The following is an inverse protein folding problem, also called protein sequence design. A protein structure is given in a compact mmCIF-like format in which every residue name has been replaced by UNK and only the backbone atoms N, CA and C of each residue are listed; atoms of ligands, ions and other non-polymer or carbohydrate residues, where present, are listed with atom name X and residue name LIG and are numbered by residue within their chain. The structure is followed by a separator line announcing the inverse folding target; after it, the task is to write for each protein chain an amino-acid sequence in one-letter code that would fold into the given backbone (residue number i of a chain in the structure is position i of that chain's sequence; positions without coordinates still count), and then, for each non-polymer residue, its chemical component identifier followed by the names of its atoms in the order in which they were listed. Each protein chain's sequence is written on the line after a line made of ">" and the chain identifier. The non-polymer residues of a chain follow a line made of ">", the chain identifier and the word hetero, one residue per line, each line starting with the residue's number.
data_IF_325853505102
#
_entry.id   IF_325853505102
#
_cell.length_a   1.000
_cell.length_b   1.000
_cell.length_c   1.000
_cell.angle_alpha   90.00
_cell.angle_beta   90.00
_cell.angle_gamma   90.00
#
_symmetry.space_group_name_H-M   'P 1'
#
loop_
_entity.id
_entity.type
_entity.pdbx_description
1 polymer ?
#
# COMPACT_ATOMS: atom_id res chain seq x y z
N UNK A 1 29.16 -23.28 -26.11
CA UNK A 1 29.05 -23.00 -24.93
C UNK A 1 28.94 -21.71 -24.24
N UNK A 2 29.78 -20.81 -25.08
CA UNK A 2 29.86 -19.36 -24.97
C UNK A 2 28.62 -18.92 -25.11
N UNK A 3 27.92 -19.22 -26.46
CA UNK A 3 26.12 -18.85 -26.59
C UNK A 3 25.03 -19.35 -25.78
N UNK A 4 25.35 -20.28 -24.95
CA UNK A 4 24.72 -20.47 -24.13
C UNK A 4 24.64 -19.60 -23.28
N UNK A 5 25.31 -19.16 -22.39
CA UNK A 5 26.32 -18.54 -21.24
C UNK A 5 25.54 -17.14 -21.29
N UNK A 6 25.59 -16.74 -22.93
CA UNK A 6 25.27 -15.32 -23.55
C UNK A 6 23.83 -15.39 -23.22
N UNK A 7 22.98 -16.44 -23.74
CA UNK A 7 21.26 -16.03 -23.53
C UNK A 7 21.60 -16.69 -21.92
N UNK A 8 22.07 -17.09 -21.46
CA UNK A 8 21.32 -17.32 -19.90
C UNK A 8 21.43 -15.88 -19.65
N UNK A 9 22.46 -15.13 -19.68
CA UNK A 9 22.42 -13.63 -18.87
C UNK A 9 21.70 -12.92 -19.46
N UNK A 10 21.07 -12.91 -20.52
CA UNK A 10 20.13 -12.25 -21.63
C UNK A 10 18.86 -12.31 -20.94
N UNK A 11 18.50 -13.46 -20.53
CA UNK A 11 17.04 -13.90 -20.26
C UNK A 11 17.02 -13.30 -18.53
N UNK A 12 17.69 -13.65 -18.06
CA UNK A 12 17.99 -13.59 -16.81
C UNK A 12 17.72 -11.62 -16.24
N UNK A 13 18.50 -11.16 -17.23
CA UNK A 13 18.37 -9.57 -17.45
C UNK A 13 17.12 -9.37 -18.21
N UNK A 14 16.46 -9.49 -18.64
CA UNK A 14 15.35 -9.28 -19.54
C UNK A 14 13.99 -9.47 -18.66
N UNK A 15 14.26 -10.26 -18.05
CA UNK A 15 13.68 -10.90 -16.58
C UNK A 15 13.32 -10.35 -15.63
N UNK A 16 14.66 -9.34 -15.59
CA UNK A 16 14.85 -8.31 -13.86
C UNK A 16 14.23 -7.47 -14.86
N UNK A 17 14.55 -6.91 -15.97
CA UNK A 17 14.09 -5.83 -16.39
C UNK A 17 12.81 -5.57 -16.38
N UNK A 18 11.82 -6.37 -16.70
CA UNK A 18 10.61 -6.74 -16.75
C UNK A 18 9.55 -6.37 -15.43
N UNK A 19 10.11 -7.35 -13.97
CA UNK A 19 9.94 -7.34 -13.07
C UNK A 19 10.57 -6.38 -12.28
N UNK A 20 11.09 -4.96 -12.96
CA UNK A 20 11.46 -3.66 -12.10
C UNK A 20 10.87 -2.43 -12.85
N UNK A 21 10.45 -2.56 -13.62
CA UNK A 21 9.81 -1.69 -14.64
C UNK A 21 9.14 -0.66 -13.30
N UNK A 22 9.97 0.26 -12.90
CA UNK A 22 8.82 1.18 -11.78
C UNK A 22 7.26 1.80 -12.45
N UNK A 23 6.27 1.09 -11.42
CA UNK A 23 5.13 1.70 -12.04
C UNK A 23 5.53 3.27 -11.85
N UNK A 24 4.14 3.89 -12.97
CA UNK A 24 4.25 4.93 -12.70
C UNK A 24 3.78 5.94 -10.78
N UNK A 25 4.23 7.12 -10.59
CA UNK A 25 4.28 7.43 -9.24
C UNK A 25 2.27 7.29 -8.79
N UNK A 26 2.18 6.57 -7.76
CA UNK A 26 1.00 6.44 -7.41
C UNK A 26 0.10 5.08 -8.00
N UNK A 27 1.14 4.45 -7.95
CA UNK A 27 0.39 2.71 -8.46
C UNK A 27 0.45 1.73 -7.37
N UNK A 28 1.31 2.03 -6.48
CA UNK A 28 0.83 1.21 -5.16
C UNK A 28 -0.15 1.70 -4.77
N UNK A 29 -0.29 3.05 -4.40
CA UNK A 29 -1.68 3.07 -3.67
C UNK A 29 -3.13 3.02 -5.04
N UNK A 30 -2.83 2.90 -6.35
CA UNK A 30 -4.02 2.84 -6.85
C UNK A 30 -4.29 1.14 -6.94
N UNK A 31 -3.37 0.88 -6.77
CA UNK A 31 -3.63 -1.43 -5.83
C UNK A 31 -4.17 -1.27 -5.11
N UNK A 32 -3.85 -0.79 -3.36
CA UNK A 32 -4.32 -0.67 -2.47
C UNK A 32 -6.24 -0.47 -2.55
N UNK A 33 -6.63 0.50 -2.92
CA UNK A 33 -7.98 1.15 -3.09
C UNK A 33 -8.22 0.15 -4.20
N UNK A 34 -7.65 -0.21 -5.94
CA UNK A 34 -8.49 -1.63 -5.96
C UNK A 34 -8.73 -2.69 -4.99
N UNK A 35 -7.67 -3.31 -4.21
CA UNK A 35 -7.77 -4.08 -3.09
C UNK A 35 -9.05 -4.23 -2.25
N UNK A 36 -9.61 -2.63 -1.75
CA UNK A 36 -10.65 -2.21 -1.01
C UNK A 36 -11.97 -2.07 -1.77
N UNK A 37 -11.69 -1.82 -2.56
CA UNK A 37 -13.37 -1.93 -3.90
C UNK A 37 -13.26 -3.22 -4.14
N UNK A 38 -12.65 -4.20 -4.28
CA UNK A 38 -13.37 -5.68 -5.24
C UNK A 38 -13.72 -6.25 -4.03
N UNK A 39 -12.85 -6.06 -2.45
CA UNK A 39 -13.48 -6.87 -1.10
C UNK A 39 -15.00 -6.05 -0.65
N UNK A 40 -15.10 -4.66 -1.11
CA UNK A 40 -16.10 -4.02 -0.47
C UNK A 40 -16.66 -2.97 -1.18
N UNK A 41 -17.71 -3.95 -2.76
CA UNK A 41 -18.08 -3.01 -3.83
C UNK A 41 -19.09 -1.93 -3.04
N UNK A 42 -20.25 -2.48 -1.99
CA UNK A 42 -21.29 -1.99 -1.58
C UNK A 42 -21.23 -1.62 -0.08
N UNK A 43 -20.47 -1.69 0.51
CA UNK A 43 -19.85 -1.83 2.21
C UNK A 43 -19.83 -0.23 2.31
N UNK A 44 -20.10 0.42 3.31
CA UNK A 44 -19.34 1.34 3.71
C UNK A 44 -17.93 0.74 4.57
N UNK A 45 -17.21 1.54 4.13
CA UNK A 45 -15.65 1.30 4.58
C UNK A 45 -14.99 2.63 5.07
N UNK A 46 -14.36 2.99 6.00
CA UNK A 46 -13.80 3.53 6.46
C UNK A 46 -12.42 3.52 6.73
N UNK A 47 -11.41 4.08 5.74
CA UNK A 47 -9.86 4.03 5.50
C UNK A 47 -9.89 5.01 6.58
N UNK A 48 -8.61 5.04 7.53
CA UNK A 48 -7.58 5.36 8.06
C UNK A 48 -6.56 5.63 7.26
N UNK A 49 -5.78 7.22 7.43
CA UNK A 49 -4.61 6.87 6.55
C UNK A 49 -3.72 8.51 7.04
N UNK A 50 -2.37 7.93 7.06
CA UNK A 50 -1.33 8.77 7.11
C UNK A 50 -0.64 9.62 6.28
N UNK A 51 -0.70 10.85 6.20
CA UNK A 51 0.17 12.04 5.36
C UNK A 51 0.35 11.53 3.76
N UNK A 52 -0.20 11.76 2.59
CA UNK A 52 0.41 11.60 1.23
C UNK A 52 -0.26 9.64 1.39
N UNK A 53 -0.71 9.00 2.06
CA UNK A 53 -1.13 7.81 1.93
C UNK A 53 -2.63 7.67 1.63
N UNK A 54 -2.96 8.53 1.45
CA UNK A 54 -4.74 8.14 0.97
C UNK A 54 -4.74 8.42 -0.41
N UNK A 55 -5.13 6.79 -0.86
CA UNK A 55 -5.41 6.99 -2.45
C UNK A 55 -6.69 7.90 -3.19
N UNK A 56 -7.53 8.01 -2.11
CA UNK A 56 -8.52 8.45 -2.39
C UNK A 56 -8.77 10.09 -2.89
N UNK A 57 -7.67 10.56 -1.90
CA UNK A 57 -7.44 12.05 -1.77
C UNK A 57 -5.94 12.18 -2.23
N UNK A 58 -5.43 11.64 -3.66
CA UNK A 58 -4.00 11.94 -3.47
C UNK A 58 -3.00 13.14 -3.53
N UNK A 59 -4.09 14.30 -3.09
CA UNK A 59 -3.09 15.70 -3.21
C UNK A 59 -3.75 16.76 -2.04
N UNK A 60 -3.11 17.35 -1.52
CA UNK A 60 -3.20 17.55 -0.04
C UNK A 60 -4.19 18.91 -0.25
N UNK A 61 -5.69 18.55 0.14
CA UNK A 61 -6.79 19.77 -0.31
C UNK A 61 -8.02 19.51 -0.65
N UNK A 62 -8.33 18.31 -0.03
CA UNK A 62 -9.46 17.28 -0.21
C UNK A 62 -9.85 17.53 -2.23
N UNK A 63 -9.09 17.26 -3.05
CA UNK A 63 -9.20 16.96 -4.11
C UNK A 63 -9.05 15.72 -4.34
N UNK A 64 -10.34 14.68 -4.24
CA UNK A 64 -10.30 13.61 -4.59
C UNK A 64 -10.27 13.18 -6.12
N UNK A 65 -9.42 12.29 -6.39
CA UNK A 65 -9.36 11.75 -7.77
C UNK A 65 -10.37 11.30 -8.36
N UNK A 66 -10.73 12.24 -9.29
CA UNK A 66 -12.09 11.80 -10.01
C UNK A 66 -12.39 10.14 -10.19
N UNK A 67 -11.36 9.38 -11.04
CA UNK A 67 -11.22 8.10 -10.69
C UNK A 67 -11.95 7.44 -9.38
N UNK A 68 -11.40 7.36 -8.09
CA UNK A 68 -11.98 7.05 -7.06
C UNK A 68 -13.09 7.47 -6.72
N UNK A 69 -13.50 8.70 -6.78
CA UNK A 69 -14.81 9.37 -6.31
C UNK A 69 -16.11 8.51 -7.15
N UNK A 70 -15.64 8.33 -8.28
CA UNK A 70 -16.93 7.26 -9.55
C UNK A 70 -17.08 5.62 -9.00
N UNK A 71 -15.54 4.99 -8.21
CA UNK A 71 -15.68 3.88 -8.64
C UNK A 71 -15.94 3.28 -6.93
N UNK A 72 -15.23 4.17 -5.90
CA UNK A 72 -15.50 4.00 -4.74
C UNK A 72 -16.25 4.39 -3.81
N UNK A 73 -17.85 5.01 -4.06
CA UNK A 73 -18.53 5.84 -3.16
C UNK A 73 -18.64 5.96 -1.75
N UNK A 74 -18.64 4.82 -1.40
CA UNK A 74 -19.22 4.04 0.05
C UNK A 74 -17.47 4.26 0.56
N UNK A 75 -16.55 4.52 0.58
CA UNK A 75 -15.17 4.72 0.93
C UNK A 75 -15.15 6.09 1.83
N UNK A 76 -15.35 6.27 3.22
CA UNK A 76 -15.00 7.00 3.60
C UNK A 76 -13.83 7.24 4.57
N UNK A 77 -13.01 8.18 3.73
CA UNK A 77 -11.64 8.65 4.16
C UNK A 77 -11.34 9.67 6.20
N UNK A 78 -10.03 8.53 6.91
CA UNK A 78 -10.00 9.44 8.22
C UNK A 78 -8.55 9.47 8.59
N UNK A 79 -7.88 11.18 8.35
CA UNK A 79 -6.78 11.35 8.73
C UNK A 79 -6.53 11.22 10.18
N UNK A 80 -5.19 10.46 10.19
CA UNK A 80 -4.49 10.14 11.52
C UNK A 80 -3.30 10.70 11.39
N UNK A 81 -3.21 11.58 12.66
CA UNK A 81 -2.19 12.36 13.16
C UNK A 81 -0.78 11.48 13.99
N UNK A 82 -1.22 10.92 14.97
CA UNK A 82 -0.31 9.81 15.24
C UNK A 82 -0.73 8.00 15.24
N UNK A 83 -0.28 7.24 14.60
CA UNK A 83 -0.49 6.11 14.17
C UNK A 83 -1.02 5.47 15.73
N UNK A 84 -0.16 6.00 16.36
CA UNK A 84 -1.11 5.28 18.34
C UNK A 84 -1.88 5.29 18.35
N UNK A 85 -2.88 6.20 17.80
CA UNK A 85 -4.23 6.48 18.01
C UNK A 85 -5.08 5.73 17.01
N UNK A 86 -4.28 4.97 16.79
CA UNK A 86 -5.47 3.83 15.85
C UNK A 86 -5.78 3.14 16.85
N UNK A 87 -5.36 2.49 17.78
CA UNK A 87 -5.47 2.11 18.81
C UNK A 87 -6.89 2.34 19.24
N UNK A 88 -7.17 3.68 20.02
CA UNK A 88 -7.97 4.48 20.72
C UNK A 88 -9.55 4.19 19.64
N UNK A 89 -9.62 4.02 18.36
CA UNK A 89 -10.69 4.12 17.29
C UNK A 89 -11.67 2.64 18.01
N UNK A 90 -12.94 3.60 17.78
CA UNK A 90 -13.97 2.20 18.39
C UNK A 90 -14.34 1.39 17.17
N UNK A 91 -14.25 0.24 17.82
CA UNK A 91 -14.52 -0.86 16.85
C UNK A 91 -16.34 -0.83 16.30
N UNK A 92 -16.35 0.14 15.68
CA UNK A 92 -17.94 -0.08 15.43
C UNK A 92 -18.32 -1.15 14.45
N UNK A 93 -18.35 -2.22 14.94
CA UNK A 93 -18.69 -3.98 14.36
C UNK A 93 -19.64 -3.77 13.41
N UNK A 94 -18.95 -3.39 11.93
CA UNK A 94 -20.09 -3.74 10.57
C UNK A 94 -19.41 -2.68 9.76
N UNK A 95 -18.50 -1.71 9.84
CA UNK A 95 -17.63 -1.30 8.60
C UNK A 95 -16.17 -1.25 8.37
N UNK A 96 -16.05 -1.87 7.03
CA UNK A 96 -14.35 -2.14 6.80
C UNK A 96 -13.57 -1.26 7.42
N UNK A 97 -13.18 -1.13 8.49
CA UNK A 97 -11.80 -0.54 8.95
C UNK A 97 -9.87 -0.81 8.12
N UNK A 98 -9.94 -0.26 7.36
CA UNK A 98 -8.74 -0.27 6.87
C UNK A 98 -7.80 0.58 7.46
N UNK A 99 -6.80 0.56 7.85
CA UNK A 99 -5.36 1.75 7.67
C UNK A 99 -4.78 1.39 7.03
N UNK A 100 -4.00 2.86 6.40
CA UNK A 100 -3.40 2.99 5.09
C UNK A 100 -2.08 3.66 5.81
N UNK A 101 -0.78 3.19 5.48
CA UNK A 101 0.75 3.94 6.38
C UNK A 101 1.43 3.55 5.59
N UNK A 102 2.43 4.55 5.17
CA UNK A 102 4.09 4.09 4.68
C UNK A 102 4.86 3.43 5.38
N UNK A 103 5.88 2.45 5.22
CA UNK A 103 7.18 1.89 6.14
C UNK A 103 7.51 2.77 7.04
N UNK A 104 8.05 4.23 6.42
CA UNK A 104 8.28 5.55 7.13
C UNK A 104 7.56 6.10 8.32
N UNK A 105 6.50 5.98 8.14
CA UNK A 105 5.78 6.53 9.09
C UNK A 105 5.54 5.38 10.22
N UNK A 106 5.94 4.28 10.00
CA UNK A 106 6.37 3.02 11.10
C UNK A 106 7.54 3.20 11.90
N UNK A 107 8.50 3.67 11.06
CA UNK A 107 9.96 3.82 11.60
C UNK A 107 10.23 5.13 11.90
N UNK A 108 9.38 5.85 11.83
CA UNK A 108 9.48 7.20 12.60
C UNK A 108 8.83 7.28 14.18
N UNK A 109 8.00 6.53 14.32
CA UNK A 109 7.56 5.89 15.99
C UNK A 109 8.57 4.67 16.22
N UNK A 110 9.79 4.10 15.62
CA UNK A 110 10.09 3.28 15.82
C UNK A 110 9.43 1.51 16.10
N UNK A 111 8.62 1.71 15.67
CA UNK A 111 7.92 0.24 15.37
C UNK A 111 7.91 -0.43 14.22
N UNK A 112 7.72 -2.20 14.19
CA UNK A 112 7.67 -2.70 12.91
C UNK A 112 5.91 -2.61 12.39
N UNK A 113 5.47 -2.70 11.09
CA UNK A 113 4.50 -2.79 10.70
C UNK A 113 3.65 -4.12 11.60
N UNK A 114 4.34 -4.54 11.74
CA UNK A 114 3.76 -6.21 12.51
C UNK A 114 3.91 -6.42 14.08
N UNK A 115 4.24 -4.91 14.31
CA UNK A 115 3.98 -4.76 15.69
C UNK A 115 2.47 -4.22 16.23
N UNK A 116 1.93 -4.13 14.83
CA UNK A 116 0.79 -3.83 15.30
C UNK A 116 -0.92 -5.02 14.75
N UNK A 117 0.07 -6.11 14.46
CA UNK A 117 -0.15 -7.61 13.93
C UNK A 117 -1.63 -7.91 14.97
N UNK A 118 -1.21 -7.29 16.35
CA UNK A 118 -2.41 -8.04 17.33
C UNK A 118 -3.64 -7.46 17.29
N UNK A 119 -3.25 -6.31 16.54
CA UNK A 119 -5.29 -5.71 16.03
C UNK A 119 -5.72 -5.49 14.58
N UNK A 120 -4.72 -5.84 13.87
CA UNK A 120 -4.81 -5.58 12.41
C UNK A 120 -4.04 -6.52 11.73
N UNK A 121 -4.65 -6.88 10.46
CA UNK A 121 -4.30 -8.28 9.85
C UNK A 121 -3.81 -7.51 8.88
N UNK A 122 -2.25 -7.53 8.35
CA UNK A 122 -1.70 -7.09 6.77
C UNK A 122 -2.67 -7.29 5.33
N UNK A 123 -2.99 -6.66 4.60
CA UNK A 123 -3.95 -7.47 4.02
C UNK A 123 -3.83 -7.26 2.73
N UNK A 124 -2.67 -6.01 2.46
CA UNK A 124 -2.20 -5.85 0.71
C UNK A 124 -0.98 -4.79 1.15
N UNK A 125 -0.05 -4.58 0.24
CA UNK A 125 1.06 -4.10 -0.27
C UNK A 125 1.34 -3.29 -1.34
N UNK A 126 1.91 -2.43 -1.45
CA UNK A 126 1.60 -1.99 -2.82
C UNK A 126 2.87 -2.25 -3.61
N UNK A 127 3.82 -3.15 -3.60
CA UNK A 127 4.23 -4.07 -4.30
C UNK A 127 4.15 -5.36 -3.62
N UNK A 128 4.24 -6.48 -4.94
CA UNK A 128 4.39 -7.93 -4.53
C UNK A 128 5.33 -8.41 -4.01
N UNK A 129 5.51 -9.40 -2.97
CA UNK A 129 6.63 -9.39 -2.02
C UNK A 129 7.90 -9.96 -3.06
N UNK A 130 8.00 -10.10 -4.46
CA UNK A 130 8.61 -10.62 -5.13
C UNK A 130 9.45 -10.03 -5.70
N UNK A 131 8.93 -8.54 -6.28
CA UNK A 131 8.96 -7.14 -6.21
C UNK A 131 9.98 -6.47 -4.84
N UNK A 132 9.34 -6.92 -3.75
CA UNK A 132 9.76 -6.08 -2.45
C UNK A 132 11.46 -6.92 -2.23
N UNK A 133 11.18 -8.00 -2.50
CA UNK A 133 13.07 -9.09 -2.36
C UNK A 133 13.95 -8.67 -3.52
N UNK A 134 13.47 -8.39 -4.33
CA UNK A 134 14.20 -8.05 -5.74
C UNK A 134 14.54 -6.38 -5.68
N UNK A 135 13.68 -5.97 -5.45
CA UNK A 135 13.88 -4.36 -5.38
C UNK A 135 15.01 -3.91 -4.21
N UNK A 136 14.28 -4.54 -3.03
CA UNK A 136 15.20 -4.32 -1.95
C UNK A 136 17.02 -4.68 -2.36
N UNK A 137 17.35 -5.90 -2.46
CA UNK A 137 18.11 -6.63 -2.92
C UNK A 137 19.01 -5.69 -3.95
N UNK A 138 18.59 -4.92 -5.06
CA UNK A 138 19.00 -4.24 -6.02
C UNK A 138 18.89 -2.78 -5.65
N UNK A 139 18.05 -2.24 -4.26
CA UNK A 139 18.42 -0.61 -4.06
C UNK A 139 17.21 0.15 -4.65
N UNK A 140 16.75 -0.55 -5.70
CA UNK A 140 15.83 0.43 -6.42
C UNK A 140 14.50 0.77 -6.26
N UNK A 141 14.01 0.12 -4.27
CA UNK A 141 12.71 0.05 -4.02
C UNK A 141 13.24 1.94 -3.23
N UNK A 142 12.74 2.60 -2.93
CA UNK A 142 12.40 3.81 -2.21
C UNK A 142 11.42 2.99 -0.87
N UNK A 143 11.81 2.67 0.18
CA UNK A 143 11.34 2.25 1.29
C UNK A 143 10.26 3.45 1.91
N UNK A 144 10.51 4.59 2.08
CA UNK A 144 9.49 6.00 2.32
C UNK A 144 8.06 5.51 1.20
N UNK A 145 8.31 4.48 0.08
CA UNK A 145 7.32 4.72 -1.01
C UNK A 145 6.54 3.37 -0.49
N UNK A 146 6.93 2.27 0.39
CA UNK A 146 6.12 1.03 0.93
C UNK A 146 5.17 1.39 1.18
N UNK A 147 3.67 0.94 0.78
CA UNK A 147 2.66 1.47 1.71
C UNK A 147 1.81 -0.28 1.80
N UNK A 148 1.43 0.11 3.18
CA UNK A 148 1.15 -1.30 3.95
C UNK A 148 -0.27 -0.97 3.79
N UNK A 149 -1.33 -2.14 3.66
CA UNK A 149 -3.10 -1.42 3.83
C UNK A 149 -3.32 -2.59 5.01
N UNK A 150 -3.82 -2.24 5.78
CA UNK A 150 -4.12 -3.07 7.22
C UNK A 150 -5.62 -3.12 7.37
N UNK A 151 -6.32 -4.40 7.70
CA UNK A 151 -7.53 -4.64 8.14
C UNK A 151 -8.05 -4.45 9.63
N UNK A 152 -8.47 -3.76 10.51
CA UNK A 152 -9.12 -4.53 11.60
C UNK A 152 -9.37 -5.59 11.78
N UNK A 153 -9.04 -6.26 13.23
CA UNK A 153 -9.09 -7.40 12.98
C UNK A 153 -10.69 -7.45 14.09
#
# INVERSE_FOLDING_TARGET
>A
MAVAVVLGFSIINIAGMVLLVPGPSGVGRIKLAEYVYDKHPQEPVLLFYKNYCNPFEPWAGGNHAYFYHNTCPNVKTKFVEHLEDINKVEDSRNEGHYLIARQLDFEVIGKAPTDFSERFESVSVSYSELQLRVGRFMGLINEDEVYYLFRLK
#
